data_IF_383947837075
#
_entry.id   IF_383947837075
#
_cell.length_a   1.000
_cell.length_b   1.000
_cell.length_c   1.000
_cell.angle_alpha   90.00
_cell.angle_beta   90.00
_cell.angle_gamma   90.00
#
_symmetry.space_group_name_H-M   'P 1'
#
loop_
_entity.id
_entity.type
_entity.pdbx_description
1 polymer ?
#
# COMPACT_ATOMS: atom_id res chain seq x y z
N UNK A 1 5.25 9.28 22.61
CA UNK A 1 6.16 8.45 23.52
C UNK A 1 7.23 8.80 23.73
N UNK A 2 8.37 8.25 24.87
CA UNK A 2 9.81 8.25 24.52
C UNK A 2 10.16 7.10 23.91
N UNK A 3 9.74 6.13 23.55
CA UNK A 3 10.20 5.12 22.73
C UNK A 3 10.39 5.55 21.04
N UNK A 4 9.60 6.71 20.92
CA UNK A 4 9.58 7.13 19.27
C UNK A 4 10.25 8.25 19.15
N UNK A 5 11.07 8.43 20.67
CA UNK A 5 11.82 10.25 20.28
C UNK A 5 13.16 9.56 20.29
N UNK A 6 13.05 8.22 21.00
CA UNK A 6 14.69 7.32 20.80
C UNK A 6 15.03 6.70 19.38
N UNK A 7 13.69 5.91 19.13
CA UNK A 7 13.92 5.97 17.55
C UNK A 7 14.43 6.37 16.93
N UNK A 8 13.83 7.86 16.70
CA UNK A 8 14.36 9.22 16.18
C UNK A 8 15.20 9.18 16.04
N UNK A 9 16.20 9.62 17.18
CA UNK A 9 17.63 10.14 17.33
C UNK A 9 18.55 9.43 17.49
N UNK A 10 18.41 7.62 16.79
CA UNK A 10 19.08 6.21 17.02
C UNK A 10 19.53 6.15 15.40
N UNK A 11 17.31 6.72 14.49
CA UNK A 11 17.94 5.77 12.88
C UNK A 11 17.45 6.59 12.23
N UNK A 12 16.86 8.19 12.75
CA UNK A 12 16.85 9.13 11.29
C UNK A 12 18.59 9.51 11.25
N UNK A 13 18.71 9.43 9.59
CA UNK A 13 19.75 9.79 9.11
C UNK A 13 19.13 10.45 7.73
N UNK A 14 19.53 11.77 7.79
CA UNK A 14 19.19 12.55 6.83
C UNK A 14 20.84 13.49 5.71
N UNK A 15 20.78 13.10 4.43
CA UNK A 15 21.65 13.69 3.76
C UNK A 15 21.00 14.56 2.62
N UNK A 16 21.58 15.70 2.03
CA UNK A 16 21.23 16.37 1.09
C UNK A 16 21.32 15.12 -0.30
N UNK A 17 22.43 14.49 -0.15
CA UNK A 17 22.41 13.51 -1.25
C UNK A 17 21.82 12.99 -1.72
N UNK A 18 20.65 12.09 -0.38
CA UNK A 18 19.50 11.31 -0.92
C UNK A 18 18.37 12.04 -1.19
N UNK A 19 18.28 13.24 -1.34
CA UNK A 19 17.21 14.27 -1.60
C UNK A 19 16.97 13.72 -3.53
N UNK A 20 15.62 13.32 -3.61
CA UNK A 20 15.23 12.81 -5.08
C UNK A 20 13.74 13.27 -5.40
N UNK A 21 13.47 13.70 -6.45
CA UNK A 21 12.16 14.16 -7.12
C UNK A 21 11.84 13.58 -7.98
N UNK A 22 10.55 12.65 -8.49
CA UNK A 22 10.25 11.71 -8.70
C UNK A 22 8.93 11.84 -9.14
N UNK A 23 8.50 12.02 -10.58
CA UNK A 23 6.90 12.31 -11.02
C UNK A 23 6.58 13.98 -10.28
N UNK A 24 7.04 15.15 -9.84
CA UNK A 24 6.68 15.89 -8.96
C UNK A 24 7.08 16.20 -7.58
N UNK A 25 7.19 15.02 -6.91
CA UNK A 25 7.22 14.45 -5.48
C UNK A 25 8.46 14.69 -5.27
N UNK A 26 8.77 15.33 -4.66
CA UNK A 26 9.94 15.48 -3.65
C UNK A 26 9.67 14.27 -2.34
N UNK A 27 11.18 13.67 -2.44
CA UNK A 27 11.38 12.95 -1.16
C UNK A 27 12.85 12.95 -0.94
N UNK A 28 12.49 12.91 0.62
CA UNK A 28 14.04 13.66 1.35
C UNK A 28 15.08 12.03 1.28
N UNK A 29 14.50 10.77 0.98
CA UNK A 29 15.37 10.20 0.47
C UNK A 29 14.78 8.72 -0.15
N UNK A 30 15.45 7.88 -0.84
CA UNK A 30 14.72 6.59 -2.12
C UNK A 30 14.82 5.43 -0.78
N UNK A 31 14.56 5.69 -0.12
CA UNK A 31 14.21 4.46 1.12
C UNK A 31 12.63 4.25 1.62
N UNK A 32 11.77 3.66 0.95
CA UNK A 32 10.13 3.36 1.75
C UNK A 32 9.75 2.13 2.31
N UNK A 33 8.99 1.73 2.70
CA UNK A 33 8.42 0.76 2.69
C UNK A 33 7.46 0.82 1.44
N UNK A 34 6.55 -0.53 0.80
CA UNK A 34 6.48 -1.09 0.23
C UNK A 34 4.87 -1.44 0.35
N UNK A 35 3.80 -1.30 -0.22
CA UNK A 35 2.86 -1.72 -0.18
C UNK A 35 2.97 -3.10 0.29
N UNK A 36 1.78 -3.59 1.34
CA UNK A 36 1.74 -4.91 1.73
C UNK A 36 1.45 -5.33 3.16
N UNK A 37 2.92 -5.00 3.86
CA UNK A 37 2.60 -4.45 5.07
C UNK A 37 1.96 -3.75 5.86
N UNK A 38 1.99 -2.55 5.94
CA UNK A 38 1.16 -1.77 6.09
C UNK A 38 -0.40 -1.69 5.69
N UNK A 39 -1.30 -2.49 5.39
CA UNK A 39 -2.46 -2.76 4.35
C UNK A 39 -3.80 -1.55 4.98
N UNK A 40 -3.88 -1.17 6.09
CA UNK A 40 -4.70 -0.15 6.73
C UNK A 40 -4.14 1.16 7.26
N UNK A 41 -2.75 1.55 6.95
CA UNK A 41 -2.40 2.82 7.41
C UNK A 41 -2.36 3.10 8.89
N UNK A 42 -2.14 1.63 9.32
CA UNK A 42 -1.44 2.09 10.75
C UNK A 42 -0.22 2.37 11.42
N UNK A 43 0.75 2.43 10.31
CA UNK A 43 2.43 2.74 10.83
C UNK A 43 2.98 3.76 10.43
N UNK A 44 2.11 4.90 9.60
CA UNK A 44 2.79 5.66 8.89
C UNK A 44 3.93 7.00 10.31
N UNK A 45 3.08 6.85 11.38
CA UNK A 45 3.77 7.55 12.58
C UNK A 45 5.05 7.23 12.79
N UNK A 46 5.12 5.47 13.01
CA UNK A 46 6.50 4.84 13.22
C UNK A 46 7.17 4.90 11.64
N UNK A 47 6.94 4.73 10.83
CA UNK A 47 7.76 4.99 9.73
C UNK A 47 8.44 6.48 9.26
N UNK A 48 7.87 7.74 9.22
CA UNK A 48 8.27 8.90 9.57
C UNK A 48 9.17 8.72 10.79
N UNK A 49 9.06 8.29 11.90
CA UNK A 49 10.02 8.17 12.79
C UNK A 49 11.51 7.91 12.82
N UNK A 50 11.59 6.32 11.93
CA UNK A 50 12.45 5.97 11.75
C UNK A 50 13.24 5.86 10.50
N UNK A 51 13.17 7.31 9.54
CA UNK A 51 13.67 8.22 9.10
C UNK A 51 13.23 7.27 7.37
N UNK A 52 12.04 6.74 7.21
CA UNK A 52 11.46 6.72 5.64
C UNK A 52 11.26 7.95 4.91
N UNK A 53 11.89 7.83 3.23
CA UNK A 53 11.03 8.62 2.75
C UNK A 53 10.08 8.69 2.25
N UNK A 54 9.43 7.37 2.44
CA UNK A 54 8.00 7.26 1.55
C UNK A 54 7.52 6.10 2.28
N UNK A 55 6.13 6.11 2.64
CA UNK A 55 5.11 4.81 2.58
C UNK A 55 4.21 4.33 1.61
N UNK A 56 4.14 3.09 1.28
CA UNK A 56 3.15 2.96 0.26
C UNK A 56 2.24 2.17 1.29
N UNK A 57 0.94 2.65 1.43
CA UNK A 57 -0.09 1.65 2.65
C UNK A 57 -0.79 1.13 1.53
N UNK A 58 -1.20 -0.07 2.07
CA UNK A 58 -2.28 -0.69 1.24
C UNK A 58 -1.81 -2.41 1.07
N UNK A 59 -2.07 -2.99 -0.52
CA UNK A 59 -2.96 -2.17 -0.76
C UNK A 59 -4.80 -2.48 -0.77
N UNK A 60 -5.52 -1.34 -1.11
CA UNK A 60 -6.91 -1.28 -0.34
C UNK A 60 -7.35 -1.23 -1.60
N UNK A 61 -8.96 -1.46 -1.27
CA UNK A 61 -9.69 -2.37 -2.15
C UNK A 61 -11.35 -1.49 -2.02
N UNK A 62 -11.63 -1.15 -3.40
CA UNK A 62 -13.26 -0.35 -2.77
C UNK A 62 -14.83 -0.31 -1.88
N UNK A 63 -14.31 -1.81 -1.60
CA UNK A 63 -15.05 -2.42 -0.80
C UNK A 63 -14.46 -3.08 0.82
N UNK A 64 -14.35 -2.88 1.89
CA UNK A 64 -13.31 -3.97 2.87
C UNK A 64 -13.76 -5.40 2.45
N UNK A 65 -12.30 -5.67 2.40
CA UNK A 65 -11.93 -7.33 2.01
C UNK A 65 -11.37 -7.96 3.37
N UNK A 66 -11.98 -9.17 4.16
CA UNK A 66 -12.16 -9.98 4.84
C UNK A 66 -9.98 -10.60 4.16
N UNK A 67 -9.80 -10.82 3.38
CA UNK A 67 -9.01 -11.85 2.93
C UNK A 67 -9.19 -13.36 2.56
N UNK A 68 -8.02 -14.21 2.67
CA UNK A 68 -7.95 -15.45 2.49
C UNK A 68 -8.42 -16.07 3.48
N UNK A 69 -8.94 -17.18 3.61
CA UNK A 69 -8.64 -17.84 5.09
C UNK A 69 -7.51 -17.99 5.94
N UNK A 70 -7.54 -17.56 7.43
CA UNK A 70 -6.24 -17.75 8.19
C UNK A 70 -5.67 -19.86 8.23
N UNK A 71 -4.28 -19.90 8.35
CA UNK A 71 -3.45 -18.54 8.64
C UNK A 71 -3.11 -17.93 7.23
N UNK A 72 -2.58 -16.78 7.50
CA UNK A 72 -2.25 -16.13 6.09
C UNK A 72 -0.31 -15.85 6.13
N UNK A 73 0.13 -16.71 6.95
CA UNK A 73 1.59 -16.84 6.99
C UNK A 73 2.09 -17.92 7.56
N UNK A 74 3.41 -18.94 6.45
CA UNK A 74 3.62 -20.19 6.91
C UNK A 74 4.94 -19.95 6.81
N UNK A 75 5.97 -19.82 7.96
CA UNK A 75 7.25 -20.03 8.07
C UNK A 75 7.63 -21.01 7.60
N UNK A 76 8.50 -21.13 6.67
CA UNK A 76 9.61 -22.38 6.49
C UNK A 76 10.95 -22.60 6.71
N UNK A 77 11.82 -22.00 8.03
CA UNK A 77 12.81 -22.29 8.32
C UNK A 77 13.72 -22.80 7.70
N UNK A 78 13.55 -24.12 7.18
CA UNK A 78 14.46 -25.08 6.86
C UNK A 78 15.14 -24.50 5.23
N UNK A 79 14.07 -23.77 4.55
CA UNK A 79 14.45 -22.87 3.53
C UNK A 79 14.15 -21.62 3.63
N UNK A 80 14.94 -20.90 4.63
CA UNK A 80 14.83 -19.05 5.49
C UNK A 80 13.82 -18.23 4.43
N UNK A 81 12.75 -18.98 4.76
CA UNK A 81 11.36 -19.07 3.65
C UNK A 81 10.19 -18.95 4.48
N UNK A 82 9.26 -18.07 3.77
CA UNK A 82 8.12 -17.21 4.73
C UNK A 82 6.63 -17.35 3.31
N UNK A 83 6.06 -18.46 3.46
CA UNK A 83 4.68 -18.39 2.79
C UNK A 83 4.16 -17.44 2.52
N UNK A 84 3.10 -16.30 2.03
CA UNK A 84 2.49 -16.14 2.53
C UNK A 84 0.72 -15.97 1.52
N UNK A 85 -0.17 -15.43 2.24
CA UNK A 85 -1.45 -15.56 1.31
C UNK A 85 -2.42 -15.39 2.21
N UNK A 86 -2.24 -13.84 2.42
CA UNK A 86 -3.42 -12.90 2.94
C UNK A 86 -4.47 -12.58 2.07
N UNK A 87 -4.54 -12.63 0.95
CA UNK A 87 -5.49 -12.50 0.01
C UNK A 87 -6.18 -10.81 0.00
N UNK A 88 -5.32 -10.02 -0.21
CA UNK A 88 -5.98 -8.48 -0.05
C UNK A 88 -6.64 -7.97 1.40
N UNK A 89 -6.74 -8.87 2.23
CA UNK A 89 -7.61 -8.44 3.51
C UNK A 89 -6.67 -6.42 4.02
N UNK A 90 -8.20 -6.12 3.96
CA UNK A 90 -8.18 -4.11 4.59
C UNK A 90 -9.30 -3.78 4.62
N UNK A 91 -9.64 -2.50 5.18
CA UNK A 91 -10.65 -1.62 5.97
C UNK A 91 -11.59 -1.53 5.24
N UNK A 92 -11.02 -1.65 3.58
CA UNK A 92 -12.16 -0.55 2.65
C UNK A 92 -11.23 1.00 2.30
N UNK A 93 -11.07 1.20 0.75
CA UNK A 93 -10.63 2.57 0.55
C UNK A 93 -11.04 3.77 0.88
N UNK A 94 -12.67 3.79 1.73
CA UNK A 94 -12.97 4.54 1.98
C UNK A 94 -12.01 4.79 3.60
N UNK A 95 -11.96 4.19 4.28
CA UNK A 95 -11.52 4.10 5.47
C UNK A 95 -9.76 4.19 5.50
N UNK A 96 -9.10 3.58 4.59
CA UNK A 96 -7.60 3.47 4.29
C UNK A 96 -6.96 4.93 3.69
N UNK A 97 -7.73 5.57 3.10
CA UNK A 97 -7.38 6.68 2.01
C UNK A 97 -7.88 8.19 3.18
N UNK A 98 -8.35 7.98 4.01
CA UNK A 98 -8.65 8.83 4.83
C UNK A 98 -7.93 8.87 6.08
N UNK A 99 -7.47 7.70 6.52
CA UNK A 99 -6.11 7.66 7.37
C UNK A 99 -4.78 8.12 6.43
N UNK A 100 -4.49 7.41 4.97
CA UNK A 100 -3.71 7.97 4.27
C UNK A 100 -3.30 9.51 4.13
N UNK A 101 -4.40 10.39 3.79
CA UNK A 101 -4.83 11.74 3.41
C UNK A 101 -4.12 12.33 5.19
N UNK A 102 -4.75 12.02 6.15
CA UNK A 102 -4.27 12.71 7.61
C UNK A 102 -2.79 12.32 7.95
N UNK A 103 -2.08 10.67 7.64
CA UNK A 103 -1.23 10.61 7.58
C UNK A 103 0.03 11.51 7.22
N UNK A 104 -0.41 11.55 5.65
CA UNK A 104 0.65 12.50 4.93
C UNK A 104 0.58 13.95 5.56
N UNK A 105 -0.48 14.51 5.96
CA UNK A 105 -1.05 15.92 6.47
C UNK A 105 0.06 16.21 7.33
N UNK A 106 -0.25 15.34 8.40
CA UNK A 106 1.00 15.25 9.45
C UNK A 106 2.38 15.07 9.77
N UNK A 107 2.57 13.65 8.68
CA UNK A 107 4.33 13.47 8.08
C UNK A 107 4.79 14.44 8.84
N UNK A 108 6.05 14.64 9.02
CA UNK A 108 6.80 15.73 8.90
C UNK A 108 7.59 15.75 7.61
N UNK A 109 8.41 14.46 7.09
CA UNK A 109 9.05 14.46 5.99
C UNK A 109 8.60 13.47 5.06
N UNK A 110 8.12 12.41 5.66
CA UNK A 110 8.01 11.33 4.92
C UNK A 110 6.27 12.05 4.08
N UNK A 111 6.63 11.11 2.19
CA UNK A 111 5.36 10.91 1.67
C UNK A 111 4.53 9.76 1.82
N UNK A 112 3.48 10.01 1.60
CA UNK A 112 2.64 8.69 2.06
C UNK A 112 1.09 8.39 0.55
N UNK A 113 1.81 7.93 0.25
CA UNK A 113 1.32 6.85 -0.93
C UNK A 113 0.54 5.84 -0.70
N UNK A 114 -0.68 5.36 -1.80
CA UNK A 114 -1.73 4.63 -1.43
C UNK A 114 -1.49 3.83 -2.81
N UNK A 115 -1.76 2.60 -2.32
CA UNK A 115 -2.01 0.88 -3.09
C UNK A 115 -3.10 0.86 -3.79
N UNK A 116 -4.02 0.72 -4.86
CA UNK A 116 -4.83 0.28 -5.03
C UNK A 116 -5.43 -1.35 -5.81
N UNK A 117 -6.20 -1.97 -5.50
CA UNK A 117 -6.47 -3.35 -6.10
C UNK A 117 -7.79 -3.45 -6.18
N UNK A 118 -8.40 -4.20 -6.97
CA UNK A 118 -9.59 -4.68 -6.72
C UNK A 118 -10.06 -5.74 -5.88
N UNK A 119 -10.95 -5.67 -5.24
CA UNK A 119 -12.45 -6.34 -3.97
C UNK A 119 -11.30 -7.99 -4.53
N UNK A 120 -11.20 -8.20 -3.06
CA UNK A 120 -10.45 -10.25 -3.80
C UNK A 120 -12.28 -10.73 -3.31
N UNK A 121 -13.44 -10.47 -4.00
CA UNK A 121 -14.76 -11.30 -3.83
C UNK A 121 -14.71 -11.79 -5.69
N UNK A 122 -15.99 -12.46 -5.88
CA UNK A 122 -16.33 -13.57 -6.67
C UNK A 122 -17.11 -12.13 -8.01
N UNK A 123 -17.78 -11.37 -7.13
CA UNK A 123 -18.33 -9.86 -7.82
C UNK A 123 -17.25 -9.51 -9.24
N UNK A 124 -15.71 -9.39 -8.24
CA UNK A 124 -14.71 -8.50 -9.35
C UNK A 124 -14.03 -9.37 -9.98
N UNK A 125 -14.47 -10.55 -9.72
CA UNK A 125 -14.04 -11.88 -11.31
C UNK A 125 -14.31 -11.48 -12.25
N UNK A 126 -15.32 -10.72 -12.95
CA UNK A 126 -15.95 -10.09 -14.14
C UNK A 126 -15.08 -8.99 -14.59
N UNK A 127 -14.71 -8.70 -15.26
CA UNK A 127 -13.35 -7.39 -16.03
C UNK A 127 -14.10 -6.32 -15.85
N UNK A 128 -15.23 -5.92 -16.49
CA UNK A 128 -16.16 -4.79 -16.31
C UNK A 128 -16.51 -4.08 -14.73
N UNK A 129 -16.85 -5.10 -13.79
CA UNK A 129 -16.86 -5.01 -11.94
C UNK A 129 -15.55 -4.77 -11.36
N UNK A 130 -14.58 -5.72 -12.46
CA UNK A 130 -12.88 -5.29 -12.03
C UNK A 130 -12.35 -3.69 -12.02
N UNK A 131 -12.55 -3.51 -13.02
CA UNK A 131 -12.29 -2.28 -13.25
C UNK A 131 -12.38 -1.04 -12.82
N UNK A 132 -14.29 -1.05 -12.41
CA UNK A 132 -14.95 -0.27 -11.71
C UNK A 132 -14.79 0.02 -10.37
N UNK A 133 -14.45 -1.44 -10.08
CA UNK A 133 -13.53 -1.28 -8.46
C UNK A 133 -12.41 -0.82 -8.20
N UNK A 134 -11.55 -0.82 -9.42
CA UNK A 134 -10.30 -0.07 -9.32
C UNK A 134 -10.56 1.77 -9.66
N UNK A 135 -11.51 1.98 -10.31
CA UNK A 135 -12.36 3.32 -10.74
C UNK A 135 -12.64 4.26 -9.29
N UNK A 136 -13.54 3.09 -8.39
CA UNK A 136 -14.08 3.71 -7.34
C UNK A 136 -12.94 4.16 -6.29
N UNK A 137 -11.98 3.44 -6.10
CA UNK A 137 -10.42 3.30 -4.87
C UNK A 137 -9.78 4.52 -5.90
N UNK A 138 -9.94 4.81 -7.07
CA UNK A 138 -8.70 5.62 -7.58
C UNK A 138 -9.27 7.43 -7.62
N UNK A 139 -11.05 7.29 -7.67
CA UNK A 139 -11.40 8.58 -7.22
C UNK A 139 -11.68 8.76 -5.93
N UNK A 140 -11.09 7.82 -4.81
CA UNK A 140 -11.27 8.37 -3.63
C UNK A 140 -9.80 8.71 -2.89
N UNK A 141 -8.52 8.09 -3.98
CA UNK A 141 -7.35 8.37 -3.52
C UNK A 141 -7.06 9.88 -4.29
N UNK A 142 -7.51 9.96 -5.78
CA UNK A 142 -7.02 11.27 -6.28
C UNK A 142 -6.46 12.58 -5.56
N UNK A 143 -5.99 12.99 -5.70
CA UNK A 143 -5.46 14.19 -4.56
C UNK A 143 -5.66 13.89 -3.21
N UNK A 144 -5.32 12.92 -2.62
CA UNK A 144 -5.09 12.63 -0.95
C UNK A 144 -3.79 11.84 -0.24
N UNK A 145 -3.33 11.24 -1.63
CA UNK A 145 -2.15 11.01 -0.77
C UNK A 145 -0.97 11.34 -2.36
N UNK A 146 0.81 11.09 -1.97
CA UNK A 146 1.69 11.71 -2.85
C UNK A 146 1.51 11.04 -3.89
N UNK A 147 1.25 9.50 -4.01
CA UNK A 147 0.83 9.28 -5.11
C UNK A 147 0.19 8.09 -4.50
N UNK A 148 -0.76 7.18 -6.21
CA UNK A 148 -1.75 6.57 -6.46
C UNK A 148 -0.57 5.10 -7.37
N UNK A 149 -0.69 4.08 -6.49
CA UNK A 149 -0.26 2.82 -7.31
C UNK A 149 -1.12 2.04 -7.47
N UNK A 150 -0.94 1.53 -8.35
CA UNK A 150 -2.45 0.52 -9.24
C UNK A 150 -2.09 -0.74 -9.12
N UNK A 151 -2.08 -1.54 -8.24
CA UNK A 151 -1.65 -3.04 -8.10
C UNK A 151 -2.55 -4.02 -9.01
N UNK A 152 -2.17 -4.61 -10.05
CA UNK A 152 -2.83 -5.52 -10.79
C UNK A 152 -2.13 -6.88 -10.61
N UNK A 153 -1.09 -7.16 -9.90
CA UNK A 153 -0.12 -8.25 -10.13
C UNK A 153 -0.65 -9.39 -8.53
N UNK A 154 -1.31 -9.07 -7.72
CA UNK A 154 -1.71 -9.60 -6.32
C UNK A 154 -2.19 -11.68 -6.52
N UNK A 155 -1.16 -12.30 -6.33
CA UNK A 155 -1.87 -13.66 -6.92
C UNK A 155 -1.99 -14.36 -5.92
N UNK A 156 -2.88 -13.45 -4.92
CA UNK A 156 -3.37 -14.44 -3.62
C UNK A 156 -4.98 -13.74 -3.96
N UNK A 157 -5.18 -13.69 -4.25
CA UNK A 157 -6.69 -13.38 -5.06
C UNK A 157 -7.57 -14.48 -5.87
N UNK A 158 -9.12 -14.44 -5.36
CA UNK A 158 -9.57 -15.89 -5.87
C UNK A 158 -9.55 -15.87 -7.15
N UNK A 159 -10.18 -14.93 -8.00
CA UNK A 159 -10.12 -15.05 -9.49
C UNK A 159 -9.34 -14.87 -10.34
N UNK A 160 -7.87 -14.97 -9.61
CA UNK A 160 -6.69 -14.41 -10.75
C UNK A 160 -6.44 -12.89 -10.62
N UNK A 161 -5.06 -12.49 -11.68
CA UNK A 161 -5.25 -11.33 -12.09
C UNK A 161 -5.42 -11.34 -13.49
N UNK A 162 -6.63 -11.18 -13.85
CA UNK A 162 -6.36 -10.83 -15.30
C UNK A 162 -5.83 -9.97 -16.12
N UNK A 163 -5.34 -8.41 -15.53
CA UNK A 163 -4.99 -7.66 -16.33
C UNK A 163 -3.11 -7.93 -16.54
N UNK A 164 -3.03 -8.94 -15.97
CA UNK A 164 -1.45 -9.09 -16.19
C UNK A 164 -1.11 -10.36 -17.17
N UNK A 165 -2.17 -11.17 -17.86
CA UNK A 165 -2.27 -12.12 -18.89
C UNK A 165 -2.84 -11.38 -19.95
N UNK A 166 -3.63 -10.09 -20.00
CA UNK A 166 -4.52 -9.35 -21.27
C UNK A 166 -4.00 -8.20 -21.01
N UNK A 167 -3.10 -7.36 -22.26
CA UNK A 167 -2.86 -6.13 -22.28
C UNK A 167 -4.23 -5.74 -22.40
N UNK A 168 -5.24 -5.97 -23.40
CA UNK A 168 -6.19 -5.03 -23.83
C UNK A 168 -7.56 -4.66 -22.71
N UNK A 169 -7.04 -5.45 -21.59
CA UNK A 169 -7.66 -5.84 -19.88
C UNK A 169 -7.30 -4.58 -19.52
N UNK A 170 -5.59 -4.44 -19.42
CA UNK A 170 -5.18 -2.79 -18.94
C UNK A 170 -5.17 -2.32 -19.58
N UNK A 171 -5.22 -1.74 -20.35
CA UNK A 171 -5.55 -0.50 -21.11
C UNK A 171 -6.93 0.11 -21.23
N UNK A 172 -7.89 -0.62 -20.50
CA UNK A 172 -9.25 -0.16 -20.62
C UNK A 172 -9.49 0.47 -19.11
#
# INVERSE_FOLDING_TARGET
PPLLLAEQLMLDYTDPILETNVMGVDFTNPFGLSAGLDKNCDMPVLMDNVGFGFETVGSTTSRASAGNPKPWFHRLPEYDSMMVHVGLANDGSDKVIDRAEQAWTNAKTMQVSVSIARTNDDKCGDLDEGIEDYCISMRRAAGRSAMVEVNVSCPNTHAGEPFTADPDALDR
#
